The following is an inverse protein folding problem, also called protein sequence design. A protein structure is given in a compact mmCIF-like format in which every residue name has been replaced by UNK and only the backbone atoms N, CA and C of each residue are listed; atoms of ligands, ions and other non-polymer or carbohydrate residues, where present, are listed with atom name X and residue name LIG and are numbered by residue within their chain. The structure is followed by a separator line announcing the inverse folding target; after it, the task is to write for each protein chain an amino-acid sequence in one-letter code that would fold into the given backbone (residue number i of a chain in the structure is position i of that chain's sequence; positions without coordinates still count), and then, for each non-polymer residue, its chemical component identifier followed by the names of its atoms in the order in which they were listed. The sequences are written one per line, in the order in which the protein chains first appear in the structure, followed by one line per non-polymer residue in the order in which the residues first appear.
data_IF_111556853752
#
_entry.id   IF_111556853752
#
_cell.length_a   1.000
_cell.length_b   1.000
_cell.length_c   1.000
_cell.angle_alpha   90.00
_cell.angle_beta   90.00
_cell.angle_gamma   90.00
#
_symmetry.space_group_name_H-M   'P 1'
#
loop_
_entity.id
_entity.type
_entity.pdbx_description
1 polymer ?
#
# COMPACT_ATOMS: atom_id res chain seq x y z
N UNK A 1 -20.54 -3.17 6.68
CA UNK A 1 -20.58 -2.16 6.46
C UNK A 1 -19.82 -2.10 4.59
N UNK A 2 -20.64 -2.00 3.84
CA UNK A 2 -19.91 -2.17 2.57
C UNK A 2 -19.57 -0.83 1.90
N UNK A 3 -19.86 0.07 2.49
CA UNK A 3 -19.58 1.53 1.88
C UNK A 3 -17.74 1.85 2.33
N UNK A 4 -17.52 1.61 3.65
CA UNK A 4 -15.93 1.45 3.78
C UNK A 4 -14.98 1.07 2.81
N UNK A 5 -15.18 -0.78 2.95
CA UNK A 5 -14.58 -1.45 1.95
C UNK A 5 -14.62 -0.81 0.40
N UNK A 6 -15.41 -0.95 -0.29
CA UNK A 6 -15.67 -0.11 -1.15
C UNK A 6 -14.94 1.11 -1.38
N UNK A 7 -14.83 2.00 -0.41
CA UNK A 7 -13.92 3.46 -0.24
C UNK A 7 -12.15 2.75 -0.11
N UNK A 8 -12.17 1.87 0.48
CA UNK A 8 -10.48 1.30 0.73
C UNK A 8 -10.17 0.59 -0.16
N UNK A 9 -10.85 -0.41 -0.86
CA UNK A 9 -10.43 -0.83 -2.67
C UNK A 9 -10.28 0.39 -3.39
N UNK A 10 -11.21 1.47 -3.48
CA UNK A 10 -10.69 2.54 -4.49
C UNK A 10 -9.29 3.38 -4.06
N UNK A 11 -9.31 3.47 -2.66
CA UNK A 11 -7.87 3.87 -2.19
C UNK A 11 -6.85 2.71 -2.72
N UNK A 12 -6.59 1.48 -2.29
CA UNK A 12 -5.82 0.69 -2.82
C UNK A 12 -5.99 0.58 -4.26
N UNK A 13 -6.73 0.71 -5.56
CA UNK A 13 -6.50 0.95 -6.57
C UNK A 13 -5.33 1.91 -7.10
N UNK A 14 -5.82 3.35 -6.02
CA UNK A 14 -4.49 4.47 -6.83
C UNK A 14 -3.25 4.24 -6.04
N UNK A 15 -3.28 3.38 -4.90
CA UNK A 15 -1.76 3.37 -4.17
C UNK A 15 -1.23 2.01 -4.54
N UNK A 16 -1.39 1.04 -4.92
CA UNK A 16 -1.00 0.11 -5.73
C UNK A 16 0.38 0.27 -7.12
N UNK A 17 -1.18 0.92 -7.99
CA UNK A 17 -0.11 1.24 -9.35
C UNK A 17 0.97 2.50 -8.71
N UNK A 18 0.49 3.17 -8.11
CA UNK A 18 1.81 4.62 -7.62
C UNK A 18 2.97 3.91 -7.10
N UNK A 19 2.39 2.43 -6.21
CA UNK A 19 3.94 2.28 -5.46
C UNK A 19 4.63 1.25 -6.13
N UNK A 20 4.38 0.80 -7.67
CA UNK A 20 4.72 0.00 -8.71
C UNK A 20 5.28 1.37 -9.55
N UNK A 21 4.99 2.27 -9.45
CA UNK A 21 5.93 3.70 -10.55
C UNK A 21 6.70 4.09 -9.85
N UNK A 22 6.77 4.16 -8.59
CA UNK A 22 7.79 4.83 -7.68
C UNK A 22 8.83 3.49 -7.73
N UNK A 23 8.79 2.33 -7.43
CA UNK A 23 9.73 1.24 -7.35
C UNK A 23 10.47 1.55 -8.34
N UNK A 24 9.90 1.17 -9.82
CA UNK A 24 10.35 1.48 -11.24
C UNK A 24 10.85 2.50 -11.42
N UNK A 25 10.73 3.56 -11.07
CA UNK A 25 11.91 4.83 -11.12
C UNK A 25 13.18 5.13 -10.46
N UNK A 26 12.77 4.09 -8.71
CA UNK A 26 14.19 4.21 -8.61
C UNK A 26 14.96 2.69 -8.67
N UNK A 27 14.73 1.72 -9.76
CA UNK A 27 15.57 0.88 -9.91
C UNK A 27 16.15 1.61 -11.49
N UNK A 28 15.49 2.61 -12.08
CA UNK A 28 16.19 2.93 -13.63
C UNK A 28 16.90 3.55 -13.03
N UNK A 29 16.37 4.68 -12.27
CA UNK A 29 17.25 6.10 -11.84
C UNK A 29 18.39 5.97 -10.46
N UNK A 30 18.00 4.63 -9.81
CA UNK A 30 18.88 5.20 -8.73
C UNK A 30 19.74 3.62 -8.32
N UNK A 31 19.16 2.90 -9.85
CA UNK A 31 20.12 1.38 -9.63
C UNK A 31 19.87 0.71 -9.05
N UNK A 32 18.30 0.95 -8.39
CA UNK A 32 17.54 0.03 -7.24
C UNK A 32 17.75 -1.16 -7.70
N UNK A 33 17.74 -2.19 -6.88
CA UNK A 33 17.41 -3.75 -7.08
C UNK A 33 15.92 -3.84 -7.17
N UNK A 34 15.44 -4.59 -8.36
CA UNK A 34 14.16 -4.69 -8.52
C UNK A 34 13.63 -6.04 -7.32
N UNK A 35 12.99 -5.86 -6.82
CA UNK A 35 12.49 -6.60 -5.32
C UNK A 35 11.17 -6.61 -5.25
N UNK A 36 9.89 -7.33 -5.42
CA UNK A 36 8.85 -7.71 -5.57
C UNK A 36 8.33 -7.77 -3.82
N UNK A 37 9.27 -8.34 -2.79
CA UNK A 37 9.08 -8.41 -1.27
C UNK A 37 9.54 -7.13 -0.95
N UNK A 38 10.23 -5.91 -1.35
CA UNK A 38 10.29 -4.93 -1.06
C UNK A 38 9.44 -3.35 -1.70
N UNK A 39 8.92 -3.90 -2.84
CA UNK A 39 7.41 -2.95 -2.73
C UNK A 39 6.28 -3.87 -2.46
N UNK A 40 6.74 -4.90 -1.68
CA UNK A 40 4.91 -5.53 -1.28
C UNK A 40 4.87 -4.75 0.24
N UNK A 41 6.36 -4.50 1.18
CA UNK A 41 6.62 -4.05 2.39
C UNK A 41 6.62 -2.59 2.35
N UNK A 42 6.86 -1.73 1.42
CA UNK A 42 6.53 -0.08 1.01
C UNK A 42 5.16 -0.13 0.80
N UNK A 43 4.18 -0.98 0.35
CA UNK A 43 2.84 -0.82 0.00
C UNK A 43 2.12 -0.92 1.42
N UNK A 44 2.80 -2.32 1.98
CA UNK A 44 2.03 -2.46 3.24
C UNK A 44 2.13 -1.20 4.14
N UNK A 45 3.06 -0.68 4.45
CA UNK A 45 3.43 0.38 5.19
C UNK A 45 3.28 1.79 4.50
N UNK A 46 3.05 1.88 3.64
CA UNK A 46 2.46 3.44 2.98
C UNK A 46 0.86 3.15 3.08
N UNK A 47 -0.14 1.94 3.17
CA UNK A 47 -1.06 1.75 3.34
C UNK A 47 -1.96 1.70 5.08
N UNK A 48 -1.15 1.28 5.87
CA UNK A 48 -1.35 1.30 7.42
C UNK A 48 -0.94 2.92 7.52
N UNK A 49 0.59 3.84 6.92
CA UNK A 49 0.00 4.97 6.71
C UNK A 49 -1.11 5.85 6.74
N UNK A 50 -1.52 5.68 5.42
CA UNK A 50 -2.61 6.13 5.14
C UNK A 50 -3.70 5.76 6.29
N UNK A 51 -3.76 4.71 6.79
CA UNK A 51 -4.87 4.08 7.59
C UNK A 51 -5.27 5.56 8.82
N UNK A 52 -3.78 5.24 9.09
CA UNK A 52 -3.28 6.28 10.68
C UNK A 52 -3.51 7.78 10.40
N UNK A 53 -3.45 8.36 8.95
CA UNK A 53 -3.75 9.87 8.97
C UNK A 53 -5.54 9.77 8.48
N UNK A 54 -5.96 8.76 8.37
CA UNK A 54 -7.59 8.58 8.22
C UNK A 54 -8.10 8.70 7.02
N UNK A 55 -7.32 7.32 6.44
CA UNK A 55 -8.08 6.85 5.42
C UNK A 55 -9.10 5.56 5.92
N UNK A 56 -10.29 6.00 6.46
CA UNK A 56 -10.77 4.87 7.27
C UNK A 56 -10.82 3.81 6.63
N UNK A 57 -11.61 3.44 5.03
CA UNK A 57 -12.01 2.60 3.74
C UNK A 57 -10.67 1.68 4.01
N UNK A 58 -9.21 1.99 4.10
CA UNK A 58 -7.92 1.37 3.96
C UNK A 58 -8.06 1.04 5.88
N UNK A 59 -8.32 1.67 6.59
CA UNK A 59 -8.37 0.87 7.38
C UNK A 59 -9.43 -0.63 8.16
N UNK A 60 -10.40 -0.42 7.29
CA UNK A 60 -11.25 -1.56 6.97
C UNK A 60 -10.72 -2.71 6.62
N UNK A 61 -9.76 -2.34 5.67
CA UNK A 61 -9.25 -3.66 4.55
C UNK A 61 -7.83 -3.97 5.09
N UNK A 62 -7.18 -3.10 5.86
CA UNK A 62 -5.62 -3.15 5.99
C UNK A 62 -5.16 -3.87 7.52
N UNK A 63 -5.13 -5.46 7.70
CA UNK A 63 -4.51 -5.52 8.60
C UNK A 63 -4.07 -4.36 9.81
N UNK A 64 -4.35 -4.22 11.26
CA UNK A 64 -3.78 -3.28 12.36
C UNK A 64 -2.84 -3.90 12.64
N UNK A 65 -1.99 -5.31 12.64
CA UNK A 65 -1.17 -5.87 12.77
C UNK A 65 -0.96 -7.17 11.45
N UNK A 66 0.61 -6.83 10.67
CA UNK A 66 0.73 -7.99 9.86
C UNK A 66 1.42 -9.58 10.09
N UNK A 67 1.33 -9.60 11.56
CA UNK A 67 1.67 -10.33 12.62
C UNK A 67 0.94 -11.60 12.31
N UNK A 68 1.01 -12.60 10.95
CA UNK A 68 0.74 -13.64 10.51
C UNK A 68 1.81 -14.26 11.70
N UNK A 69 1.36 -15.64 12.67
CA UNK A 69 2.45 -16.77 12.96
C UNK A 69 3.52 -16.66 11.82
#
# INVERSE_FOLDING_TARGET
TPKPMRKGLASATLLVPWMIWKHRNDCVFNRGRPSANDLLTKIKDEAALWARAGALGLRAIVPQTWDVH
#
